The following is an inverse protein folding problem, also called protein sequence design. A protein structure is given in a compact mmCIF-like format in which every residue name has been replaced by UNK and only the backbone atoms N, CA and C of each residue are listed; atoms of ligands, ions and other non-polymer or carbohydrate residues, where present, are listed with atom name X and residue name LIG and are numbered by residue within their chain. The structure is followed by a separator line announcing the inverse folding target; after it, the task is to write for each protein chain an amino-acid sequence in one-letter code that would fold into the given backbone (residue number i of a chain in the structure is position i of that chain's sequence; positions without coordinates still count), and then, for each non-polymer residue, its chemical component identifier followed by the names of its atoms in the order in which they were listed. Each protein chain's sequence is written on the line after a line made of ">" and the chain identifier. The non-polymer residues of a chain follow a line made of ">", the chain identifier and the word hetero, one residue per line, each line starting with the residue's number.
data_IF_691202876226
#
_entry.id   IF_691202876226
#
_cell.length_a   1.000
_cell.length_b   1.000
_cell.length_c   1.000
_cell.angle_alpha   90.00
_cell.angle_beta   90.00
_cell.angle_gamma   90.00
#
_symmetry.space_group_name_H-M   'P 1'
#
loop_
_entity.id
_entity.type
_entity.pdbx_description
1 polymer ?
#
# COMPACT_ATOMS: atom_id res chain seq x y z
N UNK A 1 10.97 -18.05 -16.66
CA UNK A 1 9.83 -17.37 -16.51
C UNK A 1 10.33 -16.30 -16.00
N UNK A 2 10.06 -15.09 -16.19
CA UNK A 2 11.17 -13.74 -15.23
C UNK A 2 10.11 -13.76 -13.80
N UNK A 3 10.42 -13.14 -13.32
CA UNK A 3 9.88 -13.15 -12.07
C UNK A 3 8.65 -11.70 -12.04
N UNK A 4 7.76 -11.63 -11.03
CA UNK A 4 7.13 -10.59 -11.28
C UNK A 4 7.49 -9.03 -10.87
N UNK A 5 8.85 -9.20 -10.06
CA UNK A 5 9.68 -8.22 -9.41
C UNK A 5 10.33 -7.42 -10.64
N UNK A 6 10.91 -8.31 -11.33
CA UNK A 6 11.84 -8.21 -13.00
C UNK A 6 10.99 -7.53 -13.33
N UNK A 7 9.63 -7.88 -13.72
CA UNK A 7 8.45 -7.58 -14.64
C UNK A 7 7.95 -5.74 -14.17
N UNK A 8 8.20 -6.02 -12.56
CA UNK A 8 7.84 -4.72 -12.28
C UNK A 8 8.99 -3.12 -12.37
N UNK A 9 9.82 -3.85 -12.37
CA UNK A 9 11.27 -3.37 -12.71
C UNK A 9 11.25 -2.04 -14.44
N UNK A 10 11.01 -3.51 -14.93
CA UNK A 10 10.93 -2.88 -16.25
C UNK A 10 9.56 -2.08 -16.58
N UNK A 11 8.25 -2.56 -15.89
CA UNK A 11 7.30 -1.17 -16.21
C UNK A 11 8.22 0.13 -15.54
N UNK A 12 8.03 0.04 -14.38
CA UNK A 12 8.88 1.22 -13.59
C UNK A 12 9.69 2.42 -14.73
N UNK A 13 10.63 1.39 -15.60
CA UNK A 13 11.27 2.38 -16.51
C UNK A 13 10.44 2.68 -17.74
N UNK A 14 9.25 2.00 -17.96
CA UNK A 14 8.41 2.37 -19.29
C UNK A 14 7.36 3.40 -18.84
N UNK A 15 7.07 3.61 -17.36
CA UNK A 15 5.94 4.40 -16.99
C UNK A 15 6.62 6.00 -16.10
N UNK A 16 7.82 5.24 -15.85
CA UNK A 16 8.25 6.82 -15.03
C UNK A 16 8.32 8.25 -16.07
N UNK A 17 8.40 8.06 -17.26
CA UNK A 17 8.69 9.70 -18.41
C UNK A 17 7.09 9.62 -17.99
N UNK A 18 6.30 8.97 -18.22
CA UNK A 18 4.77 9.90 -17.52
C UNK A 18 4.57 10.07 -16.55
N UNK A 19 4.87 9.63 -15.05
CA UNK A 19 4.58 9.90 -13.87
C UNK A 19 5.72 11.35 -13.58
N UNK A 20 6.63 11.63 -14.57
CA UNK A 20 7.50 13.02 -14.26
C UNK A 20 7.03 13.97 -14.90
N UNK A 21 6.18 13.57 -15.75
CA UNK A 21 5.00 14.85 -16.28
C UNK A 21 3.88 15.52 -15.05
N UNK A 22 3.61 14.68 -13.69
CA UNK A 22 2.64 15.11 -13.26
C UNK A 22 2.85 16.17 -12.41
N UNK A 23 2.18 17.02 -12.27
CA UNK A 23 2.39 18.36 -11.14
C UNK A 23 1.82 17.80 -9.83
N UNK A 24 0.98 17.42 -9.78
CA UNK A 24 0.78 16.42 -8.32
C UNK A 24 0.13 15.29 -8.11
N UNK A 25 -0.48 14.75 -7.61
CA UNK A 25 -0.91 13.03 -7.41
C UNK A 25 -2.20 12.91 -7.93
N UNK A 26 -3.08 14.40 -8.35
CA UNK A 26 -4.45 14.07 -8.85
C UNK A 26 -4.41 13.84 -10.85
N UNK A 27 -2.98 13.94 -11.04
CA UNK A 27 -2.28 14.02 -11.99
C UNK A 27 -2.55 12.70 -12.87
N UNK A 28 -1.97 11.68 -11.71
CA UNK A 28 -1.01 10.28 -11.93
C UNK A 28 -2.43 9.86 -12.92
N UNK A 29 -3.83 9.64 -13.05
CA UNK A 29 -4.85 9.05 -13.28
C UNK A 29 -4.56 9.14 -15.00
N UNK A 30 -4.81 10.59 -15.31
CA UNK A 30 -4.24 11.34 -16.62
C UNK A 30 -3.23 10.63 -17.07
N UNK A 31 -2.07 10.12 -16.75
CA UNK A 31 -0.77 10.61 -16.89
C UNK A 31 -0.87 8.67 -17.19
N UNK A 32 -1.36 7.81 -16.31
CA UNK A 32 -2.04 6.49 -16.42
C UNK A 32 -2.47 6.40 -17.58
N UNK A 33 -3.83 6.76 -17.52
CA UNK A 33 -4.72 6.73 -19.24
C UNK A 33 -3.89 6.85 -20.60
N UNK A 34 -3.26 8.12 -20.56
CA UNK A 34 -2.15 7.91 -21.97
C UNK A 34 -1.02 7.04 -21.95
N UNK A 35 -0.63 6.90 -20.50
CA UNK A 35 0.47 5.72 -21.10
C UNK A 35 -0.17 4.37 -21.52
N UNK A 36 -1.51 3.92 -20.72
CA UNK A 36 -2.76 2.62 -20.90
C UNK A 36 -2.45 2.72 -22.86
N UNK A 37 -3.33 3.52 -23.07
CA UNK A 37 -3.34 3.95 -24.71
C UNK A 37 -2.26 4.16 -25.33
N UNK A 38 -1.06 4.42 -25.03
CA UNK A 38 0.19 4.46 -26.02
C UNK A 38 0.57 2.97 -25.83
N UNK A 39 0.61 2.30 -25.03
CA UNK A 39 1.10 1.14 -24.99
C UNK A 39 0.23 -0.43 -25.07
N UNK A 40 -0.70 0.03 -24.66
CA UNK A 40 -2.19 -0.98 -25.18
C UNK A 40 -1.84 -2.02 -23.65
N UNK A 41 -1.96 -1.15 -22.81
CA UNK A 41 -1.69 -1.63 -21.22
C UNK A 41 -3.25 -1.78 -20.53
N UNK A 42 -3.11 -2.23 -19.45
CA UNK A 42 -4.13 -1.96 -18.39
C UNK A 42 -3.87 -1.96 -17.28
N UNK A 43 -3.00 -0.49 -16.57
CA UNK A 43 -2.61 -0.31 -15.52
C UNK A 43 -3.73 0.69 -15.02
N UNK A 44 -4.15 0.41 -14.01
CA UNK A 44 -5.56 1.22 -12.85
C UNK A 44 -4.55 1.93 -11.86
N UNK A 45 -4.54 3.22 -11.65
CA UNK A 45 -4.32 4.23 -10.91
C UNK A 45 -5.08 4.68 -9.54
N UNK A 46 -4.59 4.08 -8.41
CA UNK A 46 -4.98 4.73 -7.22
C UNK A 46 -3.93 5.35 -6.06
N UNK A 47 -4.80 6.48 -5.57
CA UNK A 47 -4.07 7.73 -5.00
C UNK A 47 -4.89 8.04 -4.19
N UNK A 48 -4.19 8.09 -2.75
CA UNK A 48 -4.67 8.59 -1.56
C UNK A 48 -3.80 10.17 -1.79
N UNK A 49 -4.23 10.81 -0.31
CA UNK A 49 -3.43 12.13 -0.41
C UNK A 49 -2.13 12.49 -0.88
N UNK A 50 -0.58 11.45 -0.60
CA UNK A 50 0.36 11.83 -1.08
C UNK A 50 0.85 10.40 -1.72
N UNK A 51 0.39 9.40 -2.00
CA UNK A 51 0.45 7.75 -2.03
C UNK A 51 -0.26 7.50 -3.23
N UNK A 52 0.88 6.89 -4.03
CA UNK A 52 0.37 6.25 -5.43
C UNK A 52 0.45 4.99 -5.02
N UNK A 53 -0.75 4.05 -6.10
CA UNK A 53 -0.31 2.75 -6.13
C UNK A 53 -0.58 2.71 -7.37
N UNK A 54 -0.10 1.74 -8.33
CA UNK A 54 -0.10 1.47 -9.41
C UNK A 54 -0.31 -0.05 -9.88
N UNK A 55 -1.72 -0.48 -10.43
CA UNK A 55 -1.79 -1.43 -10.10
C UNK A 55 -2.04 -2.67 -11.64
N UNK A 56 -1.54 -3.79 -11.99
CA UNK A 56 -1.15 -4.62 -13.17
C UNK A 56 -2.03 -5.51 -12.75
N UNK A 57 -1.94 -6.84 -13.66
CA UNK A 57 -2.79 -8.02 -13.57
C UNK A 57 -2.04 -9.23 -12.41
N UNK A 58 -1.22 -8.85 -11.99
CA UNK A 58 0.21 -9.64 -11.12
C UNK A 58 0.89 -8.91 -10.24
N UNK A 59 1.34 -7.64 -10.56
CA UNK A 59 1.64 -7.07 -9.65
C UNK A 59 1.21 -5.43 -8.89
N UNK A 60 1.81 -5.01 -8.21
CA UNK A 60 1.43 -3.22 -7.82
C UNK A 60 2.25 -2.38 -7.28
N UNK A 61 2.85 -1.39 -8.25
CA UNK A 61 3.92 -0.28 -7.90
C UNK A 61 3.37 0.54 -7.20
N UNK A 62 3.90 0.83 -6.00
CA UNK A 62 3.70 1.95 -5.20
C UNK A 62 4.71 2.91 -4.79
N UNK A 63 4.56 4.19 -4.66
CA UNK A 63 5.52 5.48 -4.09
C UNK A 63 4.45 6.80 -3.79
N UNK A 64 5.65 6.96 -3.04
CA UNK A 64 5.41 8.21 -2.53
C UNK A 64 5.53 9.19 -3.41
N UNK A 65 3.99 10.50 -3.44
CA UNK A 65 4.16 11.59 -4.43
C UNK A 65 4.96 12.70 -4.28
N UNK A 66 4.94 13.01 -2.51
CA UNK A 66 5.67 13.72 -1.81
C UNK A 66 5.85 13.28 -0.69
N UNK A 67 7.15 12.93 -0.45
CA UNK A 67 7.86 12.76 0.71
C UNK A 67 7.72 13.19 1.94
N UNK A 68 8.06 14.66 1.65
CA UNK A 68 7.69 15.42 3.29
C UNK A 68 6.02 15.30 3.53
N UNK A 69 5.23 15.27 2.56
CA UNK A 69 4.20 15.20 3.02
C UNK A 69 3.51 13.70 3.93
N UNK A 70 4.26 12.96 3.74
CA UNK A 70 4.45 11.13 4.33
C UNK A 70 4.94 11.26 4.71
N UNK A 71 6.00 11.83 5.79
CA UNK A 71 6.46 11.69 6.75
C UNK A 71 5.57 12.08 8.07
N UNK A 72 4.48 12.33 8.55
CA UNK A 72 3.72 12.44 9.58
C UNK A 72 2.79 11.64 9.68
N UNK A 73 2.51 10.65 8.22
CA UNK A 73 1.22 9.90 8.33
C UNK A 73 1.92 7.96 7.99
N UNK A 74 2.94 7.89 7.56
CA UNK A 74 3.51 7.06 7.42
C UNK A 74 3.60 6.43 6.03
N UNK A 75 4.63 6.23 5.12
CA UNK A 75 5.40 5.99 3.71
C UNK A 75 4.94 4.80 3.34
N UNK A 76 4.97 4.62 2.22
CA UNK A 76 5.69 3.23 1.78
C UNK A 76 6.72 2.67 2.21
N UNK A 77 7.69 3.31 2.75
CA UNK A 77 8.77 2.89 3.69
C UNK A 77 8.57 2.01 4.68
N UNK A 78 7.99 2.53 5.67
CA UNK A 78 7.25 1.85 7.13
C UNK A 78 6.39 0.59 6.42
N UNK A 79 6.14 0.31 5.26
CA UNK A 79 5.71 -1.26 5.25
C UNK A 79 6.52 -1.80 5.36
N UNK A 80 7.85 -1.66 4.90
CA UNK A 80 9.12 -2.50 4.89
C UNK A 80 9.38 -2.54 6.12
N UNK A 81 9.43 -1.76 6.88
CA UNK A 81 9.84 -2.02 8.58
C UNK A 81 8.88 -2.97 9.14
N UNK A 82 7.48 -2.81 9.01
CA UNK A 82 6.41 -3.32 9.49
C UNK A 82 6.28 -5.02 8.89
N UNK A 83 6.65 -4.92 7.49
CA UNK A 83 7.00 -6.18 7.20
C UNK A 83 8.10 -6.72 7.61
N UNK A 84 9.21 -6.53 7.39
CA UNK A 84 10.47 -6.94 8.52
C UNK A 84 10.26 -7.35 9.92
N UNK A 85 9.79 -6.59 10.50
CA UNK A 85 9.12 -7.25 11.94
C UNK A 85 8.25 -8.38 12.00
N UNK A 86 7.01 -8.24 10.61
CA UNK A 86 6.07 -9.42 10.31
C UNK A 86 6.88 -10.76 10.53
N UNK A 87 7.80 -10.83 9.31
CA UNK A 87 8.53 -11.08 8.98
C UNK A 87 9.43 -12.30 10.52
N UNK A 88 9.94 -11.65 11.24
CA UNK A 88 10.80 -11.78 12.27
C UNK A 88 10.26 -12.61 13.51
N UNK A 89 8.66 -12.33 13.80
CA UNK A 89 8.05 -12.76 14.65
C UNK A 89 6.57 -13.46 14.10
N UNK A 90 6.87 -14.26 12.95
CA UNK A 90 6.35 -15.40 12.35
C UNK A 90 4.83 -14.54 11.60
N UNK A 91 4.34 -13.24 11.08
CA UNK A 91 3.43 -13.21 10.48
C UNK A 91 3.40 -12.77 9.34
N UNK A 92 4.28 -13.35 8.73
CA UNK A 92 4.84 -12.40 6.95
C UNK A 92 3.67 -12.98 6.42
N UNK A 93 2.87 -13.67 6.56
CA UNK A 93 1.99 -14.35 5.96
C UNK A 93 0.45 -13.29 5.91
N UNK A 94 0.29 -12.79 7.01
CA UNK A 94 -0.30 -11.30 7.05
C UNK A 94 -0.38 -10.22 6.15
N UNK A 95 0.97 -10.09 5.68
CA UNK A 95 1.43 -9.14 4.62
C UNK A 95 1.43 -9.62 3.40
N UNK A 96 1.28 -8.45 2.42
CA UNK A 96 1.87 -8.39 1.04
C UNK A 96 3.22 -8.08 0.83
N UNK A 97 4.48 -9.29 0.46
CA UNK A 97 5.79 -8.46 0.25
C UNK A 97 6.05 -7.71 -0.19
N UNK A 98 6.66 -6.75 0.51
CA UNK A 98 6.87 -5.45 -0.02
C UNK A 98 8.38 -5.41 -0.53
N UNK A 99 9.13 -5.25 -1.81
CA UNK A 99 10.44 -5.33 -2.41
C UNK A 99 10.83 -3.60 -2.74
N UNK A 100 11.64 -3.11 -1.89
CA UNK A 100 12.09 -1.82 -2.78
C UNK A 100 12.69 -1.67 -3.82
N UNK A 101 12.35 -0.96 -4.58
CA UNK A 101 13.53 -0.48 -5.95
C UNK A 101 13.59 1.15 -6.10
N UNK A 102 14.84 1.37 -6.43
CA UNK A 102 15.38 2.88 -7.07
C UNK A 102 15.37 3.07 -8.48
N UNK A 103 14.88 3.56 -8.93
CA UNK A 103 15.12 4.37 -10.40
C UNK A 103 15.18 5.92 -10.12
N UNK A 104 16.21 6.42 -10.66
CA UNK A 104 16.18 7.73 -11.16
C UNK A 104 16.03 8.69 -10.28
N UNK A 105 16.79 8.07 -8.56
CA UNK A 105 16.55 8.63 -7.92
C UNK A 105 14.89 8.77 -6.90
N UNK A 106 14.37 8.14 -7.17
CA UNK A 106 13.12 7.92 -6.99
C UNK A 106 12.78 6.59 -6.40
N UNK A 107 12.20 6.37 -5.13
CA UNK A 107 11.70 4.86 -4.18
C UNK A 107 10.02 4.48 -4.97
N UNK A 108 10.63 3.65 -5.72
CA UNK A 108 9.16 2.44 -6.15
C UNK A 108 9.31 1.45 -4.59
N UNK A 109 7.88 0.89 -4.60
CA UNK A 109 7.97 -0.46 -3.69
C UNK A 109 6.94 -1.75 -4.53
N UNK A 110 7.45 -2.24 -4.48
CA UNK A 110 6.56 -3.60 -5.39
C UNK A 110 6.34 -4.30 -4.85
N UNK A 111 4.94 -4.79 -4.79
CA UNK A 111 4.06 -5.88 -3.80
C UNK A 111 3.58 -6.93 -5.27
N UNK A 112 3.54 -8.09 -4.90
CA UNK A 112 2.77 -9.42 -5.64
C UNK A 112 1.05 -8.19 -6.01
N UNK A 113 0.72 -8.69 -6.87
CA UNK A 113 -1.06 -8.01 -6.67
C UNK A 113 -1.94 -9.17 -5.91
N UNK A 114 -2.23 -8.82 -4.76
CA UNK A 114 -3.51 -9.42 -4.01
C UNK A 114 -4.92 -9.44 -4.53
N UNK A 115 -5.89 -9.88 -4.79
CA UNK A 115 -6.89 -9.75 -4.98
C UNK A 115 -7.75 -9.14 -4.06
N UNK A 116 -8.23 -8.14 -4.17
CA UNK A 116 -9.34 -7.79 -2.95
C UNK A 116 -10.88 -8.49 -3.03
N UNK A 117 -11.59 -8.50 -2.07
CA UNK A 117 -12.79 -9.46 -1.59
C UNK A 117 -13.68 -8.90 -2.53
N UNK A 118 -14.13 -7.45 -3.23
CA UNK A 118 -15.25 -7.39 -3.68
C UNK A 118 -15.70 -6.00 -2.80
N UNK A 119 -17.41 -5.82 -3.14
CA UNK A 119 -17.34 -4.55 -2.23
C UNK A 119 -18.42 -5.15 -1.22
N UNK A 120 -17.29 -4.80 0.34
CA UNK A 120 -17.90 -5.41 0.90
C UNK A 120 -17.90 -4.40 2.49
N UNK A 121 -18.69 -4.07 3.23
CA UNK A 121 -17.96 -3.09 4.50
C UNK A 121 -17.64 -4.51 6.01
N UNK A 122 -17.12 -5.29 5.51
CA UNK A 122 -16.37 -5.65 6.02
C UNK A 122 -14.77 -5.30 6.41
N UNK A 123 -14.29 -5.59 7.37
CA UNK A 123 -12.60 -5.41 8.11
C UNK A 123 -11.94 -6.85 7.95
N UNK A 124 -11.00 -6.39 7.50
CA UNK A 124 -10.03 -7.71 8.01
C UNK A 124 -9.85 -7.94 9.05
N UNK A 125 -10.28 -8.09 10.30
CA UNK A 125 -10.08 -7.99 11.28
C UNK A 125 -11.23 -9.53 11.66
N UNK A 126 -12.17 -9.44 10.76
CA UNK A 126 -13.07 -10.66 10.41
C UNK A 126 -12.44 -12.03 10.09
N UNK A 127 -11.22 -11.84 9.39
CA UNK A 127 -10.54 -12.58 9.17
C UNK A 127 -9.76 -13.44 9.47
N UNK A 128 -9.07 -12.31 10.31
CA UNK A 128 -8.09 -12.35 11.23
C UNK A 128 -7.81 -13.51 12.50
N UNK A 129 -7.08 -14.38 12.93
CA UNK A 129 -6.81 -14.88 13.98
C UNK A 129 -6.79 -13.71 15.39
N UNK A 130 -6.96 -14.34 16.62
CA UNK A 130 -6.37 -13.56 17.40
C UNK A 130 -5.02 -12.73 17.31
N UNK A 131 -4.17 -13.94 17.23
CA UNK A 131 -2.76 -13.15 17.44
C UNK A 131 -2.70 -12.49 16.40
N UNK A 132 -3.12 -12.77 15.10
CA UNK A 132 -2.50 -11.12 14.11
C UNK A 132 -3.29 -10.18 14.72
N UNK A 133 -4.25 -10.13 15.19
CA UNK A 133 -5.23 -9.11 15.16
C UNK A 133 -4.22 -8.07 16.82
N UNK A 134 -3.37 -9.17 17.57
CA UNK A 134 -2.86 -8.35 18.67
C UNK A 134 -1.44 -8.00 17.76
N UNK A 135 -1.35 -8.79 17.09
CA UNK A 135 0.40 -8.01 16.23
C UNK A 135 -0.11 -6.48 15.88
N UNK A 136 -1.33 -6.31 14.88
CA UNK A 136 -1.75 -5.29 14.21
C UNK A 136 -1.99 -4.28 15.48
N UNK A 137 -2.77 -4.81 16.46
CA UNK A 137 -3.02 -3.35 17.48
C UNK A 137 -1.43 -3.06 18.04
N UNK A 138 -0.70 -3.63 18.11
CA UNK A 138 0.94 -3.80 18.99
C UNK A 138 1.43 -2.61 17.96
N UNK A 139 2.03 -2.81 17.00
CA UNK A 139 1.74 -2.11 15.27
C UNK A 139 0.95 -1.17 15.03
N UNK A 140 -0.17 -0.44 16.16
CA UNK A 140 -1.30 0.58 15.35
C UNK A 140 -1.94 0.51 14.04
N UNK A 141 -1.28 -1.07 13.34
CA UNK A 141 -2.11 -1.14 12.03
C UNK A 141 -3.32 -1.15 12.45
N UNK A 142 -4.40 -0.15 11.86
CA UNK A 142 -5.72 0.51 12.36
C UNK A 142 -6.73 0.51 10.73
N UNK A 143 -6.03 0.46 9.63
CA UNK A 143 -6.92 1.06 8.24
C UNK A 143 -7.16 0.18 7.97
N UNK A 144 -7.95 -1.11 8.34
CA UNK A 144 -8.02 -2.49 8.03
C UNK A 144 -9.54 -2.83 7.15
N UNK A 145 -9.92 -1.17 6.32
CA UNK A 145 -10.86 -1.83 5.60
C UNK A 145 -10.62 -2.42 4.29
N UNK A 146 -12.20 -3.07 3.29
CA UNK A 146 -12.20 -3.40 2.29
C UNK A 146 -10.56 -3.38 0.98
N UNK A 147 -10.75 -2.10 0.96
CA UNK A 147 -9.49 -1.87 0.14
C UNK A 147 -8.22 -2.16 0.66
N UNK A 148 -7.67 -2.32 1.68
CA UNK A 148 -6.33 -2.22 2.30
C UNK A 148 -6.16 -3.81 2.41
N UNK A 149 -6.76 -4.93 2.35
CA UNK A 149 -6.62 -6.54 2.38
C UNK A 149 -7.16 -7.41 1.04
N UNK A 150 -6.64 -8.45 0.91
CA UNK A 150 -7.66 -9.30 0.30
C UNK A 150 -7.28 -10.64 0.60
N UNK A 151 -7.22 -12.08 -0.18
CA UNK A 151 -7.18 -13.21 -0.24
C UNK A 151 -6.09 -14.09 -0.92
N UNK A 152 -5.03 -14.41 0.26
CA UNK A 152 -3.60 -14.84 -0.49
C UNK A 152 -4.04 -16.58 0.20
N UNK A 153 -4.05 -17.71 -0.58
CA UNK A 153 -4.24 -19.40 -0.68
C UNK A 153 -5.17 -19.33 0.72
N UNK A 154 -6.56 -18.78 0.53
CA UNK A 154 -7.54 -18.34 1.47
C UNK A 154 -7.05 -18.04 2.91
N UNK A 155 -6.03 -17.29 3.06
CA UNK A 155 -5.66 -16.48 4.21
C UNK A 155 -5.78 -15.50 3.65
N UNK A 156 -6.05 -13.77 4.50
CA UNK A 156 -5.91 -12.69 4.66
C UNK A 156 -4.87 -11.92 4.09
N UNK A 157 -4.79 -11.11 3.76
CA UNK A 157 -3.31 -10.47 3.22
C UNK A 157 -3.42 -8.97 3.04
N UNK A 158 -2.85 -8.16 4.20
CA UNK A 158 -2.79 -6.89 4.20
C UNK A 158 -2.03 -6.59 2.49
N UNK A 159 -2.58 -5.15 2.17
CA UNK A 159 -1.77 -4.85 0.90
C UNK A 159 -1.65 -3.31 1.36
N UNK A 160 -2.06 -2.80 2.24
CA UNK A 160 -2.09 -1.05 2.81
C UNK A 160 -2.13 -1.51 3.87
N UNK A 161 -0.85 -0.64 4.70
CA UNK A 161 -0.18 -1.24 6.41
C UNK A 161 0.60 -0.26 6.68
N UNK A 162 1.01 0.76 5.63
CA UNK A 162 1.79 1.76 6.47
C UNK A 162 1.26 2.07 7.46
N UNK A 163 2.00 2.29 8.50
CA UNK A 163 2.09 3.40 9.94
C UNK A 163 3.19 4.11 10.25
N UNK A 164 3.12 4.79 11.11
CA UNK A 164 4.31 5.71 11.33
C UNK A 164 4.50 5.11 12.68
N UNK A 165 5.33 3.99 13.01
CA UNK A 165 6.14 3.75 13.95
C UNK A 165 6.27 4.50 15.54
N UNK A 166 7.10 5.41 14.93
CA UNK A 166 7.27 6.82 15.68
C UNK A 166 5.78 7.69 16.32
N UNK A 167 5.20 8.06 15.27
CA UNK A 167 4.32 8.64 16.16
C UNK A 167 3.00 7.79 16.49
N UNK A 168 2.90 6.75 16.34
CA UNK A 168 2.21 5.38 16.63
C UNK A 168 2.33 5.26 18.38
N UNK A 169 3.70 5.66 19.01
CA UNK A 169 3.91 6.04 19.89
C UNK A 169 4.35 7.11 21.08
N UNK A 170 3.35 8.39 20.40
CA UNK A 170 3.07 9.45 21.01
C UNK A 170 1.37 9.43 21.13
N UNK A 171 1.26 10.25 22.47
CA UNK A 171 -0.21 9.97 22.92
C UNK A 171 -1.30 11.00 22.34
N UNK A 172 -0.49 11.82 20.83
CA UNK A 172 -1.58 12.85 20.11
C UNK A 172 -2.26 11.60 19.05
N UNK A 173 -1.63 10.17 18.99
CA UNK A 173 -2.70 9.20 18.20
C UNK A 173 -3.69 9.07 18.88
N UNK A 174 -3.79 8.64 19.68
CA UNK A 174 -5.56 7.90 20.23
C UNK A 174 -6.27 9.52 20.44
N UNK A 175 -5.77 10.62 20.40
CA UNK A 175 -6.81 11.30 20.16
C UNK A 175 -6.99 11.09 18.71
N UNK A 176 -6.45 11.52 17.46
CA UNK A 176 -6.84 11.25 16.03
C UNK A 176 -7.43 10.57 15.89
N UNK A 177 -7.74 9.20 15.70
CA UNK A 177 -7.99 7.54 15.92
C UNK A 177 -9.69 7.57 16.47
N UNK A 178 -9.57 8.02 18.07
CA UNK A 178 -11.02 8.18 18.76
C UNK A 178 -12.22 9.02 18.35
N UNK A 179 -11.16 10.02 17.33
CA UNK A 179 -12.85 11.36 16.24
C UNK A 179 -13.22 10.72 15.48
N UNK A 180 -12.34 9.85 14.27
CA UNK A 180 -12.25 9.34 13.60
C UNK A 180 -13.64 8.23 13.50
N UNK A 181 -13.75 7.26 14.63
CA UNK A 181 -14.06 6.16 15.48
C UNK A 181 -15.82 7.38 15.90
N UNK A 182 -15.94 8.46 15.84
CA UNK A 182 -17.16 8.89 16.12
C UNK A 182 -18.32 9.22 14.67
N UNK A 183 -17.41 9.99 14.04
CA UNK A 183 -18.04 10.01 12.77
C UNK A 183 -18.72 9.08 11.46
N UNK A 184 -18.39 7.82 11.60
CA UNK A 184 -18.49 6.54 10.81
C UNK A 184 -20.03 5.94 11.59
N UNK A 185 -20.18 6.16 12.50
CA UNK A 185 -21.52 6.03 13.09
C UNK A 185 -22.91 6.46 12.39
N UNK A 186 -22.91 7.68 11.48
CA UNK A 186 -24.26 8.53 10.59
C UNK A 186 -24.21 7.84 9.73
#
# INVERSE_FOLDING_TARGET
>A
MRNYVERAQDFIAEIYPYICECEDVWDIRACVKKFNFTFDRKVIARNGLSRVALLTSDYVVKFDFDPEEVESIGGCENEIEVFAIAKREGFASLFAEITPYSFNQRMFYIMPRIRGVGSGREYAENYMTEAEKAFCRRLRITDLHTENYGFRKGHVCLVDYACNLEYASSSDYECYYENRTRYSTI
#
